data_IF_888373060753
#
_entry.id   IF_888373060753
#
_cell.length_a   1.000
_cell.length_b   1.000
_cell.length_c   1.000
_cell.angle_alpha   90.00
_cell.angle_beta   90.00
_cell.angle_gamma   90.00
#
_symmetry.space_group_name_H-M   'P 1'
#
loop_
_entity.id
_entity.type
_entity.pdbx_description
1 polymer ?
#
# COMPACT_ATOMS: atom_id res chain seq x y z
N UNK A 1 11.81 -5.10 28.39
CA UNK A 1 12.32 -6.36 27.34
C UNK A 1 13.01 -5.74 26.25
N UNK A 2 13.89 -6.68 25.42
CA UNK A 2 14.57 -6.11 24.30
C UNK A 2 13.69 -5.91 22.83
N UNK A 3 13.73 -5.04 22.46
CA UNK A 3 12.69 -5.28 21.31
C UNK A 3 13.78 -5.98 20.31
N UNK A 4 12.58 -7.13 20.19
CA UNK A 4 13.04 -8.43 18.89
C UNK A 4 13.18 -7.86 17.83
N UNK A 5 14.21 -8.22 17.07
CA UNK A 5 14.09 -7.33 15.72
C UNK A 5 12.94 -7.68 15.00
N UNK A 6 12.43 -9.03 15.11
CA UNK A 6 11.21 -9.21 14.71
C UNK A 6 9.76 -8.23 14.38
N UNK A 7 9.62 -7.66 15.86
CA UNK A 7 8.81 -7.14 16.11
C UNK A 7 8.66 -5.49 15.51
N UNK A 8 9.77 -4.98 15.09
CA UNK A 8 10.37 -4.20 14.28
C UNK A 8 9.64 -4.31 12.93
N UNK A 9 10.22 -5.19 12.01
CA UNK A 9 9.80 -6.43 10.83
C UNK A 9 8.44 -6.32 10.77
N UNK A 10 7.77 -6.67 11.69
CA UNK A 10 6.27 -6.85 11.79
C UNK A 10 5.63 -5.10 11.79
N UNK A 11 6.05 -4.54 12.50
CA UNK A 11 5.06 -3.27 12.82
C UNK A 11 5.48 -2.58 11.25
N UNK A 12 6.82 -2.21 10.72
CA UNK A 12 7.19 -2.05 9.50
C UNK A 12 6.29 -2.31 8.73
N UNK A 13 6.19 -3.57 8.53
CA UNK A 13 5.42 -4.77 7.37
C UNK A 13 3.61 -4.05 7.18
N UNK A 14 3.28 -3.95 8.62
CA UNK A 14 2.11 -3.32 8.87
C UNK A 14 1.48 -1.88 8.63
N UNK A 15 2.69 -1.31 8.63
CA UNK A 15 2.93 0.59 8.29
C UNK A 15 2.86 0.22 6.49
N UNK A 16 3.65 -0.21 5.75
CA UNK A 16 3.72 -0.10 4.48
C UNK A 16 2.52 -1.02 3.75
N UNK A 17 1.91 -2.15 4.26
CA UNK A 17 0.67 -2.28 3.87
C UNK A 17 -0.59 -1.18 4.18
N UNK A 18 -0.97 -0.79 5.55
CA UNK A 18 -2.10 0.35 5.40
C UNK A 18 -1.42 1.47 4.17
N UNK A 19 -0.47 1.98 3.55
CA UNK A 19 0.51 2.57 2.83
C UNK A 19 0.05 2.51 1.61
N UNK A 20 0.22 1.40 1.54
CA UNK A 20 0.08 0.56 -0.02
C UNK A 20 -1.56 0.59 -0.09
N UNK A 21 -2.60 0.27 0.90
CA UNK A 21 -4.03 0.11 0.59
C UNK A 21 -4.27 1.62 0.38
N UNK A 22 -4.08 2.62 1.31
CA UNK A 22 -4.27 4.27 1.23
C UNK A 22 -3.93 4.77 -0.02
N UNK A 23 -2.87 4.51 -0.41
CA UNK A 23 -2.81 5.03 -1.68
C UNK A 23 -3.49 4.46 -3.07
N UNK A 24 -3.69 3.09 -3.06
CA UNK A 24 -4.33 2.25 -4.23
C UNK A 24 -5.68 2.44 -3.94
N UNK A 25 -6.11 3.02 -2.87
CA UNK A 25 -7.79 3.60 -2.56
C UNK A 25 -7.88 5.06 -3.24
N UNK A 26 -6.73 5.67 -2.85
CA UNK A 26 -6.81 7.57 -3.24
C UNK A 26 -6.77 6.84 -4.36
N UNK A 27 -5.79 6.44 -5.45
CA UNK A 27 -6.10 6.35 -6.83
C UNK A 27 -7.20 6.30 -6.82
N UNK A 28 -7.74 4.73 -6.96
CA UNK A 28 -9.18 4.56 -7.19
C UNK A 28 -9.69 5.48 -7.56
N UNK A 29 -10.18 6.38 -6.32
CA UNK A 29 -11.19 7.33 -6.36
C UNK A 29 -11.07 8.10 -6.93
N UNK A 30 -9.43 8.85 -7.37
CA UNK A 30 -9.28 9.42 -8.44
C UNK A 30 -9.46 9.49 -9.52
N UNK A 31 -9.57 8.59 -10.45
CA UNK A 31 -9.92 7.79 -11.54
C UNK A 31 -10.82 7.51 -11.55
N UNK A 32 -11.59 7.50 -10.79
CA UNK A 32 -13.11 7.47 -10.58
C UNK A 32 -14.15 8.81 -10.81
N UNK A 33 -13.65 9.94 -9.91
CA UNK A 33 -14.05 11.20 -9.67
C UNK A 33 -13.74 11.58 -11.28
N UNK A 34 -12.43 11.42 -12.11
CA UNK A 34 -12.36 11.85 -13.51
C UNK A 34 -13.36 11.23 -14.11
N UNK A 35 -13.19 9.81 -14.05
CA UNK A 35 -14.48 9.13 -14.87
C UNK A 35 -15.83 9.68 -15.20
N UNK A 36 -16.55 10.58 -13.74
CA UNK A 36 -17.56 10.83 -13.45
C UNK A 36 -17.53 12.82 -13.82
N UNK A 37 -16.62 13.11 -13.66
CA UNK A 37 -16.16 14.14 -14.71
C UNK A 37 -16.63 14.50 -16.04
N UNK A 38 -15.87 13.14 -16.83
CA UNK A 38 -16.32 12.97 -18.51
C UNK A 38 -17.61 12.71 -18.53
N UNK A 39 -18.26 11.68 -17.83
CA UNK A 39 -19.19 11.22 -17.94
C UNK A 39 -20.35 12.57 -17.67
N UNK A 40 -20.31 13.50 -17.06
CA UNK A 40 -21.45 14.71 -16.71
C UNK A 40 -20.94 15.82 -17.35
N UNK A 41 -19.89 15.89 -17.86
CA UNK A 41 -19.45 17.05 -18.85
C UNK A 41 -19.46 16.70 -20.46
N UNK A 42 -19.62 15.36 -20.49
CA UNK A 42 -20.28 15.02 -22.06
C UNK A 42 -22.27 15.27 -22.55
N UNK A 43 -22.53 15.10 -21.03
CA UNK A 43 -24.04 15.70 -21.15
C UNK A 43 -24.42 16.98 -21.12
N UNK A 44 -23.81 17.44 -20.36
CA UNK A 44 -23.28 19.51 -21.04
C UNK A 44 -22.94 19.16 -22.04
N UNK A 45 -23.16 20.56 -23.19
CA UNK A 45 -22.55 20.22 -24.78
C UNK A 45 -21.28 21.06 -24.88
N UNK A 46 -20.40 20.87 -24.00
CA UNK A 46 -19.03 21.37 -23.62
C UNK A 46 -18.43 20.35 -23.31
N UNK A 47 -17.73 19.31 -24.70
CA UNK A 47 -16.98 18.53 -24.77
C UNK A 47 -15.50 18.45 -24.50
N UNK A 48 -14.89 19.79 -23.92
CA UNK A 48 -13.01 20.06 -24.17
C UNK A 48 -13.21 20.11 -22.44
N UNK A 49 -12.81 19.05 -22.25
CA UNK A 49 -11.09 18.87 -21.04
C UNK A 49 -10.12 19.27 -21.86
N UNK A 50 -9.38 20.42 -21.32
CA UNK A 50 -8.38 20.95 -22.15
C UNK A 50 -7.20 19.67 -21.92
N UNK A 51 -6.49 19.42 -23.25
CA UNK A 51 -5.57 18.35 -22.92
C UNK A 51 -4.57 18.71 -22.05
N UNK A 52 -3.87 19.94 -22.16
CA UNK A 52 -3.39 19.87 -20.59
C UNK A 52 -3.65 19.48 -19.63
N UNK A 53 -4.91 19.67 -19.32
CA UNK A 53 -5.52 18.78 -18.04
C UNK A 53 -5.57 17.48 -18.13
N UNK A 54 -5.92 16.96 -19.14
CA UNK A 54 -5.90 15.26 -19.24
C UNK A 54 -3.93 15.02 -19.21
N UNK A 55 -3.14 15.91 -19.97
CA UNK A 55 -1.69 15.55 -19.37
C UNK A 55 -1.16 15.57 -18.10
N UNK A 56 -1.85 16.73 -17.36
CA UNK A 56 -1.27 16.73 -16.36
C UNK A 56 -2.01 15.68 -15.16
N UNK A 57 -3.23 15.34 -15.97
CA UNK A 57 -3.62 13.91 -14.80
C UNK A 57 -3.17 12.51 -14.65
N UNK A 58 -3.13 11.91 -16.28
CA UNK A 58 -2.18 11.25 -16.70
C UNK A 58 -0.74 10.85 -16.03
N UNK A 59 -0.08 12.21 -16.26
CA UNK A 59 2.04 11.88 -15.36
C UNK A 59 1.24 11.93 -13.81
N UNK A 60 0.53 12.68 -13.13
CA UNK A 60 -0.15 12.45 -11.93
C UNK A 60 -0.31 10.93 -11.50
N UNK A 61 -1.14 10.36 -12.25
CA UNK A 61 -1.44 8.77 -12.30
C UNK A 61 -0.54 8.27 -12.60
N UNK A 62 0.63 8.23 -13.81
CA UNK A 62 1.56 7.27 -13.69
C UNK A 62 2.69 7.86 -12.46
N UNK A 63 2.94 8.88 -12.00
CA UNK A 63 3.23 8.82 -11.13
C UNK A 63 3.33 8.17 -9.75
N UNK A 64 1.71 8.35 -9.39
CA UNK A 64 1.04 7.57 -8.20
C UNK A 64 1.49 5.82 -8.43
N UNK A 65 1.41 5.84 -9.78
CA UNK A 65 1.21 4.06 -9.79
C UNK A 65 2.84 3.50 -9.61
N UNK A 66 4.00 4.62 -9.80
CA UNK A 66 5.26 4.14 -9.55
C UNK A 66 5.30 4.26 -7.55
N UNK A 67 4.76 5.18 -7.16
CA UNK A 67 5.23 5.65 -5.49
C UNK A 67 4.31 3.94 -5.04
N UNK A 68 3.13 3.51 -5.74
CA UNK A 68 2.56 2.42 -5.17
C UNK A 68 3.58 1.01 -5.16
N UNK A 69 3.84 0.78 -6.37
CA UNK A 69 4.99 0.21 -6.84
C UNK A 69 6.05 -0.24 -6.11
N UNK A 70 6.64 0.88 -5.59
CA UNK A 70 7.89 0.89 -4.84
C UNK A 70 7.77 0.81 -3.94
N UNK A 71 6.49 1.10 -3.19
CA UNK A 71 5.95 0.40 -1.88
C UNK A 71 5.68 -0.91 -1.42
N UNK A 72 4.93 -1.58 -2.45
CA UNK A 72 5.28 -3.26 -2.92
C UNK A 72 6.22 -3.89 -2.63
N UNK A 73 7.81 -3.34 -3.64
CA UNK A 73 8.34 -3.53 -3.11
C UNK A 73 9.46 -3.78 -2.35
N UNK A 74 9.43 -2.63 -1.48
CA UNK A 74 9.93 -2.39 -0.15
C UNK A 74 8.77 -3.29 0.92
N UNK A 75 7.61 -3.79 0.79
CA UNK A 75 7.44 -4.29 1.62
C UNK A 75 7.76 -6.29 1.15
N UNK A 76 7.78 -6.36 0.29
CA UNK A 76 8.39 -7.69 -0.75
C UNK A 76 9.59 -7.84 -0.01
N UNK A 77 10.76 -7.03 0.16
CA UNK A 77 12.14 -6.74 0.76
C UNK A 77 11.61 -7.28 1.86
N UNK A 78 11.21 -6.98 2.38
CA UNK A 78 10.75 -7.28 4.15
C UNK A 78 10.47 -8.26 4.99
N UNK A 79 9.22 -8.72 3.75
CA UNK A 79 9.27 -10.02 4.24
C UNK A 79 9.72 -11.31 3.98
N UNK A 80 10.58 -10.84 2.75
CA UNK A 80 11.93 -12.20 2.94
C UNK A 80 12.51 -11.91 3.86
N UNK A 81 13.01 -10.33 4.18
CA UNK A 81 14.10 -10.40 5.76
C UNK A 81 13.32 -11.02 6.47
N UNK A 82 12.18 -11.01 7.35
CA UNK A 82 11.60 -11.95 8.08
C UNK A 82 11.48 -13.44 7.57
N UNK A 83 11.90 -14.16 6.56
CA UNK A 83 11.70 -15.29 6.23
C UNK A 83 12.80 -15.43 6.64
N UNK A 84 13.90 -14.62 6.49
CA UNK A 84 15.82 -15.38 6.76
C UNK A 84 15.85 -15.02 8.05
N UNK A 85 14.93 -14.63 8.95
CA UNK A 85 15.24 -14.31 10.53
C UNK A 85 14.69 -15.84 11.08
N UNK A 86 13.16 -16.71 10.55
CA UNK A 86 13.52 -17.60 10.38
C UNK A 86 14.18 -18.62 10.71
N UNK A 87 14.86 -18.93 11.47
CA UNK A 87 15.94 -19.80 11.71
C UNK A 87 17.16 -19.19 12.26
N UNK A 88 17.07 -17.89 13.01
CA UNK A 88 18.38 -17.25 13.67
C UNK A 88 17.96 -17.55 14.92
N UNK A 89 17.18 -17.70 15.78
CA UNK A 89 16.73 -17.82 17.18
C UNK A 89 15.96 -16.19 17.19
N UNK A 90 15.59 -15.93 16.38
CA UNK A 90 14.94 -14.72 16.05
C UNK A 90 13.48 -14.13 16.02
N UNK A 91 12.58 -15.62 15.93
CA UNK A 91 11.48 -15.71 15.61
C UNK A 91 10.58 -16.35 16.79
N UNK A 92 9.58 -15.93 17.36
CA UNK A 92 8.78 -16.34 18.11
C UNK A 92 8.59 -17.83 17.29
N UNK A 93 7.91 -19.20 17.90
CA UNK A 93 8.17 -20.30 17.53
C UNK A 93 6.75 -20.24 17.13
N UNK A 94 5.52 -19.67 17.13
CA UNK A 94 4.16 -19.40 16.72
C UNK A 94 4.47 -18.33 16.03
N UNK A 95 5.16 -17.53 15.20
CA UNK A 95 4.87 -16.55 14.64
C UNK A 95 4.66 -16.43 13.29
N UNK A 96 3.39 -16.10 12.79
CA UNK A 96 3.14 -16.51 11.05
C UNK A 96 3.91 -15.24 10.43
N UNK A 97 4.06 -15.39 9.31
CA UNK A 97 4.92 -14.62 8.42
C UNK A 97 3.87 -13.94 7.47
N UNK A 98 3.44 -12.76 7.60
CA UNK A 98 2.35 -11.73 6.38
C UNK A 98 2.67 -12.70 4.99
N UNK A 99 1.92 -12.73 4.22
CA UNK A 99 2.47 -13.32 3.02
C UNK A 99 2.66 -12.25 1.57
N UNK A 100 3.59 -12.02 0.42
CA UNK A 100 4.28 -10.94 -0.29
C UNK A 100 2.74 -10.92 -0.93
N UNK A 101 3.01 -9.36 -1.34
CA UNK A 101 2.16 -8.76 -2.27
C UNK A 101 2.02 -8.88 -3.31
N UNK A 102 1.04 -9.43 -4.08
CA UNK A 102 1.41 -9.42 -5.83
C UNK A 102 0.92 -7.77 -6.17
N UNK A 103 1.61 -7.30 -6.69
CA UNK A 103 1.43 -5.94 -7.64
C UNK A 103 0.39 -6.03 -8.68
N UNK A 104 -0.19 -7.13 -9.10
CA UNK A 104 -1.04 -7.75 -10.65
C UNK A 104 -2.27 -7.74 -9.71
N UNK A 105 -3.02 -6.72 -9.82
CA UNK A 105 -4.72 -6.87 -9.58
C UNK A 105 -5.02 -6.06 -8.41
N UNK A 106 -3.78 -5.00 -7.75
CA UNK A 106 -3.85 -4.27 -6.50
C UNK A 106 -4.68 -3.34 -7.39
N UNK A 107 -4.65 -2.96 -8.01
CA UNK A 107 -5.51 -1.90 -8.71
C UNK A 107 -7.09 -2.54 -9.07
N UNK A 108 -7.07 -3.53 -9.02
CA UNK A 108 -8.61 -3.72 -9.30
C UNK A 108 -9.41 -3.85 -7.97
N UNK A 109 -8.57 -3.90 -6.89
CA UNK A 109 -9.04 -3.52 -5.41
C UNK A 109 -10.37 -4.69 -5.38
N UNK A 110 -9.95 -5.76 -5.69
CA UNK A 110 -10.68 -6.65 -5.42
C UNK A 110 -11.14 -6.82 -4.21
N UNK A 111 -12.13 -7.27 -3.54
CA UNK A 111 -12.61 -7.61 -1.91
C UNK A 111 -11.87 -8.58 -1.70
N UNK A 112 -11.85 -9.83 -2.53
CA UNK A 112 -10.97 -11.23 -2.32
C UNK A 112 -9.62 -11.17 -2.31
N UNK A 113 -8.75 -9.68 -2.37
CA UNK A 113 -7.20 -9.69 -2.76
C UNK A 113 -6.54 -9.92 -1.06
N UNK A 114 -5.68 -10.58 -1.38
CA UNK A 114 -4.75 -10.76 0.09
C UNK A 114 -4.14 -10.05 0.99
N UNK A 115 -4.23 -8.54 0.15
CA UNK A 115 -3.65 -7.22 0.49
C UNK A 115 -4.99 -7.25 1.63
N UNK A 116 -6.06 -7.00 1.70
CA UNK A 116 -6.96 -6.96 2.90
C UNK A 116 -6.74 -7.58 4.10
N UNK A 117 -5.85 -9.02 3.65
CA UNK A 117 -5.73 -10.30 5.27
C UNK A 117 -5.51 -9.87 6.03
N UNK A 118 -5.69 -9.57 7.19
CA UNK A 118 -4.87 -9.40 8.96
C UNK A 118 -3.43 -10.17 9.04
N UNK A 119 -3.69 -11.35 8.45
CA UNK A 119 -2.00 -12.54 8.60
C UNK A 119 -1.07 -12.08 8.94
N UNK A 120 -0.97 -12.49 10.20
CA UNK A 120 0.28 -12.24 10.59
C UNK A 120 1.17 -10.87 11.14
N UNK A 121 0.36 -9.90 11.07
CA UNK A 121 0.22 -8.54 11.56
C UNK A 121 -0.35 -8.16 12.50
N UNK A 122 -1.38 -8.94 13.07
CA UNK A 122 -2.22 -8.50 13.93
C UNK A 122 -1.21 -9.59 15.29
N UNK A 123 -0.40 -8.52 16.17
CA UNK A 123 -0.27 -9.07 18.02
C UNK A 123 -1.17 -7.64 18.09
N UNK A 124 -2.31 -8.18 19.29
CA UNK A 124 -2.68 -7.24 20.30
C UNK A 124 -2.45 -5.89 20.31
N UNK A 125 -1.08 -6.48 20.94
CA UNK A 125 0.23 -5.30 21.32
C UNK A 125 0.41 -4.11 20.73
N UNK A 126 0.31 -4.08 19.85
CA UNK A 126 -0.10 -3.01 18.37
C UNK A 126 -0.81 -2.36 17.85
N UNK A 127 -2.11 -2.43 18.79
CA UNK A 127 -2.84 -0.95 18.75
C UNK A 127 -2.68 0.12 19.25
N UNK A 128 -2.34 1.19 17.91
CA UNK A 128 -1.99 2.45 18.05
C UNK A 128 -0.69 3.15 18.42
N UNK A 129 0.47 1.86 18.08
CA UNK A 129 1.93 2.22 17.50
C UNK A 129 1.92 2.45 16.19
N UNK A 130 1.67 3.43 15.49
CA UNK A 130 2.65 4.28 14.19
C UNK A 130 4.01 4.20 14.35
N UNK A 131 4.68 3.88 13.36
CA UNK A 131 6.11 4.24 13.50
C UNK A 131 6.63 5.42 13.15
N UNK A 132 7.77 6.42 13.70
CA UNK A 132 7.69 7.39 13.91
C UNK A 132 8.19 7.92 12.19
N UNK A 133 8.91 6.90 11.41
CA UNK A 133 9.65 7.07 9.60
C UNK A 133 8.59 7.04 8.77
N UNK A 134 7.42 6.51 9.42
CA UNK A 134 5.58 6.38 8.51
C UNK A 134 4.88 7.61 8.68
N UNK A 135 5.87 9.01 9.22
CA UNK A 135 4.67 10.02 9.80
C UNK A 135 5.54 11.77 9.32
N UNK A 136 6.53 10.87 8.28
CA UNK A 136 7.39 12.05 7.82
C UNK A 136 7.08 11.58 6.01
N UNK A 137 6.49 12.26 5.35
CA UNK A 137 5.79 12.79 3.91
C UNK A 137 7.18 13.44 3.05
N UNK A 138 8.53 13.61 3.98
CA UNK A 138 9.24 14.24 3.14
C UNK A 138 11.05 13.49 3.01
N UNK A 139 10.45 12.12 2.93
CA UNK A 139 11.81 11.20 2.81
C UNK A 139 11.73 10.48 1.51
#
# INVERSE_FOLDING_TARGET
MKEHPWFEHQLNMRALKAHIIAKACQKNFEMDNLTGAFRSKAVSEQPILDHNTMEHTSKALKWRYRSVKSLVVDYNKRHQSMIKLRGRQGIPRNAVIPPPIDIKGLFNLDVDNDIWQDVGLADDEFEGKVLPWLGDEDV
#
